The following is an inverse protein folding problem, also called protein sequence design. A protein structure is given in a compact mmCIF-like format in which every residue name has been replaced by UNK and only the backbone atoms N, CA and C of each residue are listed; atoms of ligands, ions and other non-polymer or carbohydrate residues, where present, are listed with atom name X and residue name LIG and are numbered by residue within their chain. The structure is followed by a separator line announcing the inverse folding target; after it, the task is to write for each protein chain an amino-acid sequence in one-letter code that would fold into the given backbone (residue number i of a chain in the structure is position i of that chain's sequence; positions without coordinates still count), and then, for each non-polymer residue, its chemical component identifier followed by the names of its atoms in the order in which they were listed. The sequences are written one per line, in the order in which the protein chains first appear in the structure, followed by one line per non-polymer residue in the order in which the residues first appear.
data_IF_706800610366
#
_entry.id   IF_706800610366
#
_cell.length_a   1.000
_cell.length_b   1.000
_cell.length_c   1.000
_cell.angle_alpha   90.00
_cell.angle_beta   90.00
_cell.angle_gamma   90.00
#
_symmetry.space_group_name_H-M   'P 1'
#
loop_
_entity.id
_entity.type
_entity.pdbx_description
1 polymer ?
#
# COMPACT_ATOMS: atom_id res chain seq x y z
N UNK A 1 -16.20 0.43 -22.03
CA UNK A 1 -16.17 0.57 -20.75
C UNK A 1 -15.16 1.21 -20.04
N UNK A 2 -15.30 2.51 -19.57
CA UNK A 2 -14.66 3.66 -18.92
C UNK A 2 -12.83 3.22 -18.75
N UNK A 3 -12.64 2.87 -19.72
CA UNK A 3 -10.94 2.62 -19.42
C UNK A 3 -10.31 2.86 -21.06
N UNK A 4 -10.59 2.81 -22.07
CA UNK A 4 -11.00 2.91 -24.01
C UNK A 4 -10.85 4.19 -24.28
N UNK A 5 -11.44 5.17 -23.76
CA UNK A 5 -11.74 6.54 -23.74
C UNK A 5 -10.89 8.06 -23.71
N UNK A 6 -10.68 7.96 -22.36
CA UNK A 6 -9.50 8.49 -22.00
C UNK A 6 -7.35 9.11 -22.22
N UNK A 7 -7.71 8.11 -23.13
CA UNK A 7 -5.98 7.57 -23.56
C UNK A 7 -5.88 7.15 -24.55
N UNK A 8 -5.00 8.56 -25.53
CA UNK A 8 -4.89 7.89 -27.16
C UNK A 8 -3.44 6.70 -27.03
N UNK A 9 -3.07 7.25 -25.83
CA UNK A 9 -1.86 5.88 -25.49
C UNK A 9 -1.85 5.24 -24.16
N UNK A 10 -1.90 4.12 -23.93
CA UNK A 10 -2.15 3.71 -22.64
C UNK A 10 -0.75 3.71 -22.21
N UNK A 11 -0.19 4.04 -20.73
CA UNK A 11 0.96 4.02 -19.63
C UNK A 11 1.93 3.95 -20.26
N UNK A 12 2.29 5.24 -21.37
CA UNK A 12 3.86 5.87 -21.53
C UNK A 12 4.48 4.58 -21.39
N UNK A 13 5.58 3.90 -22.09
CA UNK A 13 6.92 2.75 -22.64
C UNK A 13 6.28 1.46 -23.17
N UNK A 14 5.11 0.36 -22.74
CA UNK A 14 4.97 -0.88 -23.02
C UNK A 14 4.32 -0.33 -24.40
N UNK A 15 4.78 -1.55 -25.53
CA UNK A 15 4.74 -1.59 -26.55
C UNK A 15 3.45 -3.03 -26.80
N UNK A 16 2.79 -3.47 -25.44
CA UNK A 16 2.16 -4.81 -25.19
C UNK A 16 0.74 -4.30 -24.87
N UNK A 17 -0.26 -4.85 -24.67
CA UNK A 17 -1.71 -4.62 -24.10
C UNK A 17 -1.22 -4.92 -22.51
N UNK A 18 -1.78 -4.27 -21.43
CA UNK A 18 -1.97 -5.10 -20.19
C UNK A 18 -2.83 -6.70 -20.29
N UNK A 19 -1.59 -7.02 -19.15
CA UNK A 19 -1.62 -8.58 -19.09
C UNK A 19 -1.51 -8.83 -18.16
N UNK A 20 -3.05 -9.78 -17.15
CA UNK A 20 -2.76 -10.36 -15.72
C UNK A 20 -0.95 -11.09 -15.55
N UNK A 21 -1.18 -12.01 -16.65
CA UNK A 21 -0.15 -12.94 -16.41
C UNK A 21 1.65 -12.47 -16.68
N UNK A 22 1.78 -11.36 -17.39
CA UNK A 22 2.88 -10.46 -17.18
C UNK A 22 3.06 -9.91 -15.83
N UNK A 23 1.98 -8.91 -15.42
CA UNK A 23 2.22 -8.34 -14.10
C UNK A 23 2.66 -9.06 -13.28
N UNK A 24 1.77 -10.19 -12.75
CA UNK A 24 2.04 -11.12 -11.73
C UNK A 24 2.95 -12.26 -11.89
N UNK A 25 2.71 -13.08 -12.72
CA UNK A 25 3.47 -13.87 -13.13
C UNK A 25 4.88 -14.07 -13.97
N UNK A 26 4.56 -13.35 -14.79
CA UNK A 26 6.54 -12.96 -15.26
C UNK A 26 7.17 -12.07 -14.46
N UNK A 27 6.64 -10.79 -14.24
CA UNK A 27 6.93 -10.19 -13.42
C UNK A 27 7.51 -10.58 -12.11
N UNK A 28 7.09 -11.44 -11.27
CA UNK A 28 7.71 -12.19 -9.97
C UNK A 28 8.94 -12.82 -10.51
N UNK A 29 9.08 -13.86 -12.25
CA UNK A 29 9.84 -14.72 -12.19
C UNK A 29 11.03 -14.04 -12.91
N UNK A 30 11.16 -12.76 -13.07
CA UNK A 30 12.08 -11.70 -13.62
C UNK A 30 12.64 -11.24 -12.50
N UNK A 31 12.03 -10.57 -11.51
CA UNK A 31 12.40 -10.36 -9.95
C UNK A 31 12.96 -11.62 -9.45
N UNK A 32 13.31 -12.39 -9.68
CA UNK A 32 13.06 -14.02 -8.85
C UNK A 32 14.81 -14.15 -9.66
N UNK A 33 14.98 -13.75 -10.45
CA UNK A 33 16.21 -14.19 -11.96
C UNK A 33 17.33 -12.92 -11.35
N UNK A 34 16.84 -11.80 -10.48
CA UNK A 34 17.93 -10.71 -10.60
C UNK A 34 17.94 -10.93 -8.88
N UNK A 35 17.45 -11.65 -7.97
CA UNK A 35 17.77 -12.07 -7.16
C UNK A 35 18.35 -12.95 -6.55
N UNK A 36 19.48 -12.76 -5.38
CA UNK A 36 20.16 -13.66 -4.80
C UNK A 36 19.28 -15.21 -4.68
N UNK A 37 19.66 -16.33 -4.92
CA UNK A 37 19.41 -17.81 -4.97
C UNK A 37 18.77 -17.92 -4.03
N UNK A 38 18.90 -17.41 -3.24
CA UNK A 38 18.08 -18.05 -1.41
C UNK A 38 16.72 -16.83 -1.04
N UNK A 39 16.51 -16.16 -2.21
CA UNK A 39 15.34 -15.10 -1.85
C UNK A 39 14.29 -15.12 -2.78
N UNK A 40 13.22 -15.48 -2.30
CA UNK A 40 11.82 -15.41 -3.05
C UNK A 40 11.14 -14.81 -3.11
N UNK A 41 9.70 -14.29 -4.09
CA UNK A 41 9.49 -13.28 -3.44
C UNK A 41 8.11 -13.88 -2.84
N UNK A 42 7.37 -12.89 -2.02
CA UNK A 42 6.42 -13.80 -1.11
C UNK A 42 5.54 -12.71 -1.08
N UNK A 43 5.46 -11.44 -1.33
CA UNK A 43 3.79 -10.45 -0.91
C UNK A 43 4.47 -9.31 -2.80
N UNK A 44 2.58 -9.23 -2.91
CA UNK A 44 2.83 -8.11 -4.29
C UNK A 44 2.21 -7.03 -3.36
N UNK A 45 2.71 -5.43 -3.43
CA UNK A 45 2.36 -4.15 -3.22
C UNK A 45 1.58 -3.47 -4.28
N UNK A 46 0.27 -3.48 -4.16
CA UNK A 46 -0.46 -2.53 -5.15
C UNK A 46 -0.24 -1.62 -5.50
N UNK A 47 0.32 -1.27 -7.03
CA UNK A 47 0.54 0.01 -7.68
C UNK A 47 -0.90 0.97 -7.46
N UNK A 48 -0.34 2.07 -7.40
CA UNK A 48 -1.69 3.31 -8.04
C UNK A 48 -2.69 3.45 -6.87
N UNK A 49 -3.97 3.62 -7.20
CA UNK A 49 -4.83 3.73 -6.33
C UNK A 49 -4.97 2.55 -5.46
N UNK A 50 -4.55 1.62 -5.58
CA UNK A 50 -4.70 -0.09 -4.64
C UNK A 50 -5.74 -0.73 -4.73
N UNK A 51 -6.60 -0.55 -6.17
CA UNK A 51 -7.65 -1.38 -6.38
C UNK A 51 -7.53 -2.18 -7.34
N UNK A 52 -7.18 -3.16 -6.99
CA UNK A 52 -7.03 -4.73 -7.68
C UNK A 52 -8.25 -4.92 -7.94
N UNK A 53 -8.57 -5.34 -9.28
CA UNK A 53 -9.57 -6.81 -9.50
C UNK A 53 -9.33 -7.77 -9.01
N UNK A 54 -10.56 -9.10 -9.25
CA UNK A 54 -10.71 -10.06 -8.40
C UNK A 54 -9.43 -10.86 -9.42
N UNK A 55 -9.31 -11.21 -10.95
CA UNK A 55 -8.32 -11.96 -11.95
C UNK A 55 -6.67 -11.69 -11.49
N UNK A 56 -6.53 -10.15 -11.22
CA UNK A 56 -5.00 -9.77 -10.76
C UNK A 56 -4.90 -10.63 -9.51
N UNK A 57 -5.71 -10.54 -8.32
CA UNK A 57 -6.02 -11.19 -6.96
C UNK A 57 -5.88 -12.67 -6.85
N UNK A 58 -6.48 -12.90 -7.66
CA UNK A 58 -6.60 -14.26 -8.06
C UNK A 58 -5.29 -15.40 -8.85
N UNK A 59 -4.39 -14.34 -9.50
CA UNK A 59 -3.08 -15.03 -10.16
C UNK A 59 -1.98 -14.36 -9.11
N UNK A 60 -1.91 -13.78 -8.64
CA UNK A 60 -1.19 -13.57 -6.81
C UNK A 60 -1.43 -15.21 -6.45
N UNK A 61 -2.83 -14.86 -5.26
CA UNK A 61 -3.03 -16.45 -5.02
C UNK A 61 -2.52 -17.85 -5.61
N UNK A 62 -2.64 -17.56 -7.14
CA UNK A 62 -2.39 -18.99 -7.94
C UNK A 62 -0.69 -18.97 -8.14
N UNK A 63 0.15 -17.81 -8.23
CA UNK A 63 1.35 -17.77 -7.98
C UNK A 63 2.09 -18.20 -6.75
N UNK A 64 1.24 -18.54 -5.24
CA UNK A 64 1.71 -18.74 -4.18
C UNK A 64 2.11 -17.18 -3.83
N UNK A 65 1.97 -16.31 -3.55
CA UNK A 65 1.81 -14.64 -3.24
C UNK A 65 0.95 -14.60 -2.22
N UNK A 66 1.71 -13.81 -1.34
CA UNK A 66 0.46 -12.95 -0.76
C UNK A 66 0.53 -10.94 -1.20
N UNK A 67 -0.65 -10.67 -0.52
CA UNK A 67 -1.05 -9.15 -1.44
C UNK A 67 -1.24 -8.14 -0.27
N UNK A 68 -0.30 -7.13 -0.27
CA UNK A 68 -1.18 -6.18 0.83
C UNK A 68 -1.23 -4.61 0.02
N UNK A 69 -1.74 -4.06 1.32
CA UNK A 69 -1.83 -2.61 1.25
C UNK A 69 -3.20 -1.76 0.30
N UNK A 70 -3.46 -0.65 0.35
CA UNK A 70 -4.90 0.35 0.75
C UNK A 70 -5.24 0.21 1.58
N UNK A 71 -6.35 0.87 1.97
CA UNK A 71 -7.22 0.86 2.92
C UNK A 71 -7.05 2.55 3.98
N UNK A 72 -5.83 2.78 3.94
CA UNK A 72 -5.65 4.33 4.34
C UNK A 72 -5.99 4.79 5.66
N UNK A 73 -5.92 3.99 6.63
CA UNK A 73 -6.37 3.48 8.36
C UNK A 73 -5.91 5.09 8.91
N UNK A 74 -6.22 5.55 9.12
CA UNK A 74 -6.09 7.47 10.40
C UNK A 74 -7.05 7.23 10.95
N UNK A 75 -6.51 7.41 12.61
CA UNK A 75 -7.23 7.57 13.77
C UNK A 75 -6.53 8.16 14.42
N UNK A 76 -6.20 9.79 14.02
CA UNK A 76 -5.95 10.99 14.76
C UNK A 76 -6.42 12.25 15.25
N UNK A 77 -6.01 13.09 15.82
CA UNK A 77 -6.46 14.72 15.72
C UNK A 77 -7.39 14.64 14.03
N UNK A 78 -7.35 14.37 13.38
CA UNK A 78 -7.52 15.05 12.11
C UNK A 78 -8.65 14.15 11.39
N UNK A 79 -8.67 12.91 11.85
CA UNK A 79 -9.66 12.00 11.41
C UNK A 79 -9.89 10.92 12.72
N UNK A 80 -10.32 11.97 13.82
CA UNK A 80 -10.69 11.54 14.66
C UNK A 80 -12.52 10.65 15.15
N UNK A 81 -12.21 9.68 13.91
CA UNK A 81 -13.67 8.41 14.24
C UNK A 81 -12.83 7.41 13.65
N UNK A 82 -13.55 6.42 14.35
CA UNK A 82 -12.92 4.79 14.02
C UNK A 82 -14.16 5.10 11.87
N UNK A 83 -14.48 5.36 11.79
CA UNK A 83 -15.17 5.80 10.68
C UNK A 83 -13.63 5.52 9.41
N UNK A 84 -12.82 6.04 9.91
CA UNK A 84 -11.91 6.55 9.32
C UNK A 84 -10.56 4.90 9.35
N UNK A 85 -10.91 4.06 10.43
CA UNK A 85 -10.63 2.77 10.32
C UNK A 85 -10.85 1.79 9.38
N UNK A 86 -10.06 1.44 8.26
CA UNK A 86 -10.36 0.54 7.45
C UNK A 86 -10.37 -1.09 7.96
N UNK A 87 -11.03 -2.20 7.34
CA UNK A 87 -11.06 -3.36 7.64
C UNK A 87 -9.49 -3.89 7.73
N UNK A 88 -9.62 -4.83 7.89
CA UNK A 88 -8.32 -5.90 7.64
C UNK A 88 -7.89 -6.33 5.82
N UNK A 89 -9.47 -6.35 5.80
CA UNK A 89 -9.49 -6.60 4.07
C UNK A 89 -10.37 -6.84 3.52
N UNK A 90 -10.50 -6.82 2.12
CA UNK A 90 -11.62 -6.54 1.26
C UNK A 90 -11.83 -8.05 0.29
N UNK A 91 -12.93 -8.34 0.16
CA UNK A 91 -13.61 -9.19 -0.63
C UNK A 91 -13.77 -8.38 -2.36
N UNK A 92 -13.40 -9.41 -2.84
CA UNK A 92 -13.50 -8.77 -4.11
C UNK A 92 -13.47 -10.43 -5.23
N UNK A 93 -15.02 -10.51 -5.29
CA UNK A 93 -15.73 -11.82 -5.61
C UNK A 93 -15.23 -12.55 -4.92
N UNK A 94 -14.43 -13.93 -5.57
CA UNK A 94 -13.81 -14.77 -4.92
C UNK A 94 -12.93 -14.78 -4.21
N UNK A 95 -11.90 -13.56 -4.05
CA UNK A 95 -10.59 -13.26 -3.84
C UNK A 95 -10.57 -12.24 -2.71
N UNK A 96 -9.61 -12.21 -2.12
CA UNK A 96 -9.09 -11.25 -0.64
C UNK A 96 -7.73 -10.18 -0.99
N UNK A 97 -8.42 -9.20 -0.91
CA UNK A 97 -7.58 -7.89 -0.65
C UNK A 97 -6.98 -7.68 0.83
N UNK A 98 -6.09 -7.81 1.12
CA UNK A 98 -5.49 -7.42 2.25
C UNK A 98 -5.20 -6.04 2.42
N UNK A 99 -5.37 -5.22 3.28
CA UNK A 99 -4.87 -3.60 3.61
C UNK A 99 -3.62 -3.65 4.65
N UNK A 100 -2.99 -2.65 4.15
CA UNK A 100 -1.89 -2.20 5.16
C UNK A 100 -2.58 -2.33 6.11
N UNK A 101 -1.90 -1.85 7.34
CA UNK A 101 -2.30 -1.89 8.66
C UNK A 101 -2.77 -0.25 9.25
N UNK A 102 -1.88 0.13 9.28
CA UNK A 102 -1.72 1.81 9.08
C UNK A 102 -1.07 2.58 7.37
N UNK A 103 -1.63 3.91 7.11
CA UNK A 103 -1.44 4.45 5.71
C UNK A 103 0.02 4.59 5.97
N UNK A 104 0.33 5.17 4.46
CA UNK A 104 1.64 5.64 4.41
C UNK A 104 1.75 6.79 5.04
N UNK A 105 3.41 7.72 4.73
CA UNK A 105 3.31 8.88 5.24
C UNK A 105 2.77 10.12 3.92
N UNK A 106 2.75 9.71 2.76
CA UNK A 106 1.80 10.67 1.90
C UNK A 106 0.46 11.24 2.32
N UNK A 107 -0.26 10.14 3.02
CA UNK A 107 -1.44 10.61 3.25
C UNK A 107 -1.55 11.71 4.44
N UNK A 108 -0.68 11.77 5.37
CA UNK A 108 -0.05 12.90 6.69
C UNK A 108 0.40 13.78 5.52
N UNK A 109 0.80 13.88 4.62
CA UNK A 109 1.95 14.85 4.13
C UNK A 109 0.94 16.06 2.91
N UNK A 110 0.04 15.58 2.52
CA UNK A 110 -1.53 16.24 1.25
C UNK A 110 -0.27 15.48 -0.20
N UNK A 111 0.32 14.12 -0.01
CA UNK A 111 0.90 13.96 -1.09
C UNK A 111 2.23 14.10 -1.48
N UNK A 112 2.87 14.37 -0.39
CA UNK A 112 4.25 15.27 0.12
C UNK A 112 4.14 16.84 -0.46
N UNK A 113 3.04 17.30 -0.62
CA UNK A 113 3.30 18.93 -0.81
C UNK A 113 3.27 19.74 0.34
N UNK A 114 2.54 19.00 1.83
CA UNK A 114 2.85 20.06 3.00
C UNK A 114 3.11 19.17 3.93
N UNK A 115 2.69 19.64 4.91
CA UNK A 115 3.03 19.27 6.37
C UNK A 115 3.96 18.16 6.61
N UNK A 116 4.80 18.17 6.15
CA UNK A 116 6.24 17.29 5.95
C UNK A 116 5.91 16.75 7.65
N UNK A 117 5.86 17.24 8.81
CA UNK A 117 5.71 16.80 10.09
C UNK A 117 4.97 15.21 10.16
N UNK A 118 3.83 15.99 9.18
CA UNK A 118 2.55 14.58 9.73
C UNK A 118 2.85 13.53 10.17
N UNK A 119 3.67 12.66 9.81
CA UNK A 119 3.59 11.03 9.97
C UNK A 119 3.87 11.41 11.51
N UNK A 120 4.15 11.97 12.41
CA UNK A 120 4.01 12.15 13.45
C UNK A 120 3.32 11.48 14.14
N UNK A 121 1.60 11.70 13.73
CA UNK A 121 0.65 11.31 13.75
C UNK A 121 0.07 9.75 13.72
N UNK A 122 0.97 8.87 13.19
CA UNK A 122 0.82 7.69 13.40
C UNK A 122 0.60 7.13 14.99
N UNK A 123 1.37 7.51 15.52
CA UNK A 123 1.28 6.93 17.09
C UNK A 123 -0.18 7.16 17.60
N UNK A 124 -0.53 8.10 17.14
CA UNK A 124 -2.47 8.70 17.59
C UNK A 124 -3.13 7.11 17.13
N UNK A 125 -2.89 7.26 15.86
CA UNK A 125 -3.71 6.22 15.26
C UNK A 125 -3.20 4.25 15.79
N UNK A 126 -1.62 4.28 15.81
CA UNK A 126 -1.44 3.08 16.59
C UNK A 126 -2.17 2.83 17.61
N UNK A 127 -2.19 3.97 18.99
CA UNK A 127 -2.86 3.93 20.40
C UNK A 127 -4.73 3.66 20.06
N UNK A 128 -4.86 4.48 19.70
CA UNK A 128 -6.43 4.94 19.46
C UNK A 128 -7.06 3.02 18.82
N UNK A 129 -6.32 2.86 17.91
CA UNK A 129 -6.49 1.08 17.41
C UNK A 129 -6.04 0.24 18.02
N UNK A 130 -5.15 0.00 19.01
CA UNK A 130 -4.66 -0.84 20.01
C UNK A 130 -5.36 -1.27 21.40
N UNK A 131 -6.10 0.41 21.86
CA UNK A 131 -6.80 -0.10 23.09
C UNK A 131 -8.06 0.99 23.29
N UNK A 132 -9.06 0.37 23.90
CA UNK A 132 -9.16 -0.98 24.70
C UNK A 132 -9.20 -2.02 24.13
N UNK A 133 -9.71 -1.85 23.11
CA UNK A 133 -9.63 -3.36 22.03
C UNK A 133 -8.58 -3.54 20.44
N UNK A 134 -7.63 -4.06 20.60
CA UNK A 134 -7.12 -4.04 19.18
C UNK A 134 -7.71 -4.45 18.14
N UNK A 135 -7.93 -3.69 17.38
CA UNK A 135 -8.51 -3.30 15.64
C UNK A 135 -7.66 -3.80 15.05
N UNK A 136 -6.53 -3.61 14.81
CA UNK A 136 -5.73 -3.57 13.66
C UNK A 136 -3.75 -3.77 14.46
N UNK A 137 -3.44 -4.66 13.39
CA UNK A 137 -1.28 -4.51 13.73
C UNK A 137 -1.17 -3.37 13.56
N UNK A 138 0.24 -3.27 13.45
CA UNK A 138 1.06 -2.19 13.46
C UNK A 138 1.99 -2.43 12.41
N UNK A 139 2.10 -1.33 11.53
CA UNK A 139 3.08 -1.19 10.84
C UNK A 139 3.57 0.28 10.76
N UNK A 140 5.10 0.96 10.40
CA UNK A 140 6.01 1.73 9.88
C UNK A 140 6.00 1.97 8.24
N UNK A 141 5.01 2.57 7.81
CA UNK A 141 4.80 2.30 5.87
C UNK A 141 5.68 3.94 5.24
N UNK A 142 6.75 3.94 5.05
CA UNK A 142 7.19 5.24 4.55
C UNK A 142 7.86 4.77 3.18
N UNK A 143 8.56 6.38 2.38
CA UNK A 143 8.84 5.94 1.42
C UNK A 143 10.29 6.87 1.51
N UNK A 144 11.05 6.55 0.86
CA UNK A 144 12.64 6.86 1.06
C UNK A 144 12.73 8.57 0.69
N UNK A 145 12.04 9.09 0.48
CA UNK A 145 11.72 11.13 0.09
C UNK A 145 11.67 11.37 1.16
N UNK A 146 11.22 10.56 2.50
CA UNK A 146 10.64 10.97 3.87
C UNK A 146 12.12 11.95 4.28
N UNK A 147 13.28 10.90 3.99
CA UNK A 147 14.24 11.81 4.25
C UNK A 147 14.97 13.47 3.71
N UNK A 148 14.14 13.80 2.53
CA UNK A 148 14.52 15.02 1.80
C UNK A 148 14.13 16.20 3.21
N UNK A 149 13.20 15.87 4.35
CA UNK A 149 12.76 17.09 5.08
C UNK A 149 13.44 16.37 6.00
N UNK A 150 13.65 17.28 7.27
CA UNK A 150 14.23 16.98 8.48
C UNK A 150 12.79 17.05 9.33
N UNK A 151 12.08 17.89 9.36
CA UNK A 151 10.48 17.53 10.16
C UNK A 151 10.19 16.18 9.06
N UNK A 152 10.11 15.64 7.84
CA UNK A 152 9.84 14.24 7.98
C UNK A 152 10.56 12.81 8.17
N UNK A 153 11.23 13.27 8.05
CA UNK A 153 12.98 12.18 8.63
C UNK A 153 12.68 12.59 10.32
N UNK A 154 12.36 13.40 11.12
CA UNK A 154 12.20 13.21 12.38
C UNK A 154 10.79 12.38 13.11
N UNK A 155 10.00 12.70 11.79
CA UNK A 155 8.21 12.32 12.22
C UNK A 155 8.65 10.64 12.30
N UNK A 156 9.74 10.17 11.48
CA UNK A 156 9.85 8.52 11.12
C UNK A 156 10.80 8.29 12.16
N UNK A 157 11.50 8.85 12.99
CA UNK A 157 12.12 8.55 13.63
C UNK A 157 11.51 8.38 15.40
N UNK A 158 10.42 9.01 15.54
CA UNK A 158 9.77 8.95 16.51
C UNK A 158 8.52 7.80 16.05
N UNK A 159 8.08 7.51 15.19
CA UNK A 159 7.65 6.47 15.02
C UNK A 159 8.39 5.25 14.76
N UNK A 160 9.51 5.18 15.12
CA UNK A 160 10.78 3.69 15.25
C UNK A 160 10.78 3.32 16.12
N UNK A 161 11.14 4.56 17.42
CA UNK A 161 10.91 4.05 19.24
C UNK A 161 9.92 3.47 20.07
#
# INVERSE_FOLDING_TARGET
GLIKDRYERPRAYALEPFSVELEVIEANRVIEELAPEHKRVEVIQWSGNTQPFEAVLKSTREAGLTNINGGDTRFDPEFASFAWVAPVGLRVGDEIQIYSSNSNENTYTEDWTDRFFGFRFLENTARNTNSPIRLKPLNIYYHYYSGEREAALNALYLNYQ
#
